data_IF_473688625964
#
_entry.id   IF_473688625964
#
_cell.length_a   1.000
_cell.length_b   1.000
_cell.length_c   1.000
_cell.angle_alpha   90.00
_cell.angle_beta   90.00
_cell.angle_gamma   90.00
#
_symmetry.space_group_name_H-M   'P 1'
#
loop_
_entity.id
_entity.type
_entity.pdbx_description
1 polymer ?
#
# COMPACT_ATOMS: atom_id res chain seq x y z
N UNK A 1 -3.83 -5.46 -9.43
CA UNK A 1 -5.06 -5.17 -9.36
C UNK A 1 -5.50 -5.56 -11.22
N UNK A 2 -7.15 -5.92 -11.14
CA UNK A 2 -7.63 -5.96 -12.30
C UNK A 2 -7.82 -4.35 -13.39
N UNK A 3 -7.81 -4.56 -14.85
CA UNK A 3 -8.42 -3.21 -15.54
C UNK A 3 -9.57 -2.31 -14.65
N UNK A 4 -10.47 -2.96 -14.49
CA UNK A 4 -11.63 -2.87 -14.01
C UNK A 4 -11.76 -1.66 -12.62
N UNK A 5 -11.20 -1.96 -11.91
CA UNK A 5 -11.27 -1.51 -10.47
C UNK A 5 -10.32 -0.47 -10.68
N UNK A 6 -9.25 -0.74 -11.81
CA UNK A 6 -8.12 0.75 -11.68
C UNK A 6 -9.44 2.07 -12.18
N UNK A 7 -10.24 1.55 -13.20
CA UNK A 7 -10.85 2.80 -13.76
C UNK A 7 -12.23 3.12 -12.90
N UNK A 8 -12.10 2.02 -12.39
CA UNK A 8 -13.48 2.57 -11.28
C UNK A 8 -12.94 3.66 -10.27
N UNK A 9 -11.55 3.57 -9.79
CA UNK A 9 -10.92 4.32 -8.94
C UNK A 9 -10.41 5.61 -9.76
N UNK A 10 -10.55 5.93 -11.18
CA UNK A 10 -9.71 7.02 -11.78
C UNK A 10 -8.31 6.97 -11.43
N UNK A 11 -7.46 5.83 -11.24
CA UNK A 11 -6.42 6.04 -11.33
C UNK A 11 -4.96 5.86 -12.71
N UNK A 12 -4.18 6.74 -12.45
CA UNK A 12 -3.86 6.66 -13.73
C UNK A 12 -2.34 5.41 -13.77
N UNK A 13 -2.14 5.19 -14.94
CA UNK A 13 -1.10 4.09 -15.40
C UNK A 13 -0.31 3.74 -14.32
N UNK A 14 0.72 4.81 -13.58
CA UNK A 14 1.13 5.31 -12.77
C UNK A 14 1.06 4.79 -11.45
N UNK A 15 -0.33 4.56 -10.88
CA UNK A 15 -1.01 3.84 -9.65
C UNK A 15 -0.28 3.04 -8.81
N UNK A 16 0.46 2.06 -9.12
CA UNK A 16 0.49 0.50 -8.58
C UNK A 16 -0.52 -0.36 -8.91
N UNK A 17 -0.04 -1.01 -8.22
CA UNK A 17 -1.08 -2.49 -8.77
C UNK A 17 -1.54 -3.79 -7.82
N UNK A 18 -1.48 -2.85 -6.46
CA UNK A 18 -1.58 -3.59 -5.01
C UNK A 18 -2.49 -2.24 -4.37
N UNK A 19 -3.80 -2.79 -4.15
CA UNK A 19 -4.81 -1.96 -3.17
C UNK A 19 -5.13 -2.94 -1.79
N UNK A 20 -5.08 -1.93 -0.66
CA UNK A 20 -6.07 -2.14 0.42
C UNK A 20 -7.08 -2.45 -0.21
N UNK A 21 -8.14 -3.73 0.38
CA UNK A 21 -9.02 -3.94 0.29
C UNK A 21 -9.66 -3.81 1.39
N UNK A 22 -9.25 -4.19 3.15
CA UNK A 22 -9.45 -3.97 3.96
C UNK A 22 -8.56 -3.74 5.18
N UNK A 23 -8.58 -2.85 5.85
CA UNK A 23 -7.94 -2.94 7.02
C UNK A 23 -8.85 -3.30 8.44
N UNK A 24 -8.62 -4.38 9.51
CA UNK A 24 -8.82 -4.74 10.39
C UNK A 24 -8.62 -3.56 11.57
N UNK A 25 -10.13 -3.26 11.78
CA UNK A 25 -9.95 -2.76 13.44
C UNK A 25 -9.13 -3.19 14.47
N UNK A 26 -8.48 -1.59 14.99
CA UNK A 26 -7.80 -1.94 15.74
C UNK A 26 -6.38 -2.97 15.87
N UNK A 27 -6.04 -3.06 14.56
CA UNK A 27 -4.86 -3.17 13.80
C UNK A 27 -4.17 -1.80 13.83
N UNK A 28 -2.55 -2.37 13.89
CA UNK A 28 -1.32 -1.37 13.54
C UNK A 28 -1.75 -0.40 12.35
N UNK A 29 -2.14 -0.89 11.13
CA UNK A 29 -2.56 -0.52 10.30
C UNK A 29 -3.80 0.42 10.57
N UNK A 30 -4.66 0.24 10.65
CA UNK A 30 -6.07 1.02 11.00
C UNK A 30 -5.19 2.48 11.79
N UNK A 31 -4.37 2.08 13.01
CA UNK A 31 -3.87 3.27 13.87
C UNK A 31 -3.30 3.99 13.10
N UNK A 32 -2.32 3.94 12.31
CA UNK A 32 -1.70 4.43 11.35
C UNK A 32 -2.39 5.20 10.18
N UNK A 33 -3.39 4.78 9.99
CA UNK A 33 -4.20 5.36 9.23
C UNK A 33 -4.67 4.97 8.11
N UNK A 34 -4.06 3.45 7.45
CA UNK A 34 -4.20 3.15 6.15
C UNK A 34 -6.01 3.15 5.95
N UNK A 35 -6.19 2.82 5.13
CA UNK A 35 -7.61 2.91 4.72
C UNK A 35 -7.92 2.16 3.28
N UNK A 36 -9.19 1.13 3.35
CA UNK A 36 -9.87 0.14 2.25
C UNK A 36 -9.54 1.35 0.58
N UNK A 37 -9.15 0.99 -0.07
CA UNK A 37 -8.72 2.02 -1.20
C UNK A 37 -7.22 2.27 -1.49
N UNK A 38 -6.84 2.54 -0.48
CA UNK A 38 -5.02 2.65 -0.34
C UNK A 38 -4.38 1.76 -1.31
N UNK A 39 -3.56 2.48 -2.42
CA UNK A 39 -2.67 1.99 -3.45
C UNK A 39 -0.92 1.83 -2.71
N UNK A 40 -0.55 0.86 -2.67
CA UNK A 40 0.91 0.41 -2.21
C UNK A 40 1.58 0.66 -3.50
N UNK A 41 2.43 2.07 -3.59
CA UNK A 41 3.31 2.15 -4.86
C UNK A 41 4.79 1.34 -4.12
N UNK A 42 5.27 1.91 -2.81
CA UNK A 42 6.68 1.19 -2.48
C UNK A 42 6.82 1.08 -0.84
N UNK A 43 7.49 0.20 -0.52
CA UNK A 43 7.57 -0.38 0.59
C UNK A 43 9.42 0.12 0.73
N UNK A 44 9.69 0.72 1.76
CA UNK A 44 11.26 0.90 2.43
C UNK A 44 11.75 1.47 1.11
N UNK A 45 11.52 2.28 -0.19
CA UNK A 45 11.42 2.55 -1.32
C UNK A 45 11.72 1.76 -2.09
N UNK A 46 11.18 0.35 -1.94
CA UNK A 46 11.19 -0.70 -3.14
C UNK A 46 9.78 -0.89 -3.61
N UNK A 47 9.80 -0.51 -4.96
CA UNK A 47 8.46 -0.57 -6.06
C UNK A 47 8.11 -2.03 -5.62
N UNK A 48 6.87 -1.63 -5.61
CA UNK A 48 5.14 -2.82 -5.34
C UNK A 48 4.40 -2.98 -6.42
N UNK A 49 4.77 -3.78 -7.47
CA UNK A 49 3.87 -4.45 -8.60
C UNK A 49 3.05 -5.62 -8.63
N UNK A 50 3.80 -6.16 -7.61
CA UNK A 50 2.81 -7.18 -7.47
C UNK A 50 2.43 -7.35 -5.82
N UNK A 51 2.12 -8.75 -5.26
CA UNK A 51 1.54 -9.40 -4.05
C UNK A 51 2.60 -10.07 -3.78
N UNK A 52 3.43 -10.67 -4.62
CA UNK A 52 4.57 -11.32 -3.86
C UNK A 52 5.61 -9.79 -3.33
N UNK A 53 5.90 -8.78 -4.50
CA UNK A 53 6.87 -7.90 -3.70
C UNK A 53 6.37 -7.52 -2.79
N UNK A 54 5.19 -6.88 -2.58
CA UNK A 54 4.04 -6.71 -1.24
C UNK A 54 4.68 -7.62 0.19
N UNK A 55 4.37 -8.92 -0.22
CA UNK A 55 4.79 -9.83 0.93
C UNK A 55 6.43 -9.94 0.96
N UNK A 56 6.86 -9.89 -0.22
CA UNK A 56 8.65 -10.07 0.29
C UNK A 56 9.19 -8.84 1.31
N UNK A 57 8.38 -7.77 0.62
CA UNK A 57 8.76 -6.01 1.86
C UNK A 57 8.37 -6.15 2.62
N UNK A 58 7.37 -6.30 2.91
CA UNK A 58 7.18 -7.29 4.07
C UNK A 58 7.12 -7.99 4.58
N UNK A 59 7.43 -8.91 5.94
CA UNK A 59 8.59 -10.04 6.27
C UNK A 59 9.94 -10.07 6.19
N UNK A 60 10.57 -9.05 5.31
CA UNK A 60 11.90 -8.04 6.19
C UNK A 60 11.92 -7.96 7.20
N UNK A 61 12.95 -9.16 7.54
CA UNK A 61 12.84 -8.99 9.55
C UNK A 61 13.94 -8.11 9.57
N UNK A 62 14.78 -7.07 8.55
CA UNK A 62 16.26 -6.50 8.14
C UNK A 62 15.39 -5.01 8.99
N UNK A 63 14.24 -4.71 8.12
CA UNK A 63 13.78 -3.82 8.74
C UNK A 63 12.49 -3.56 9.51
N UNK A 64 12.72 -2.91 10.62
CA UNK A 64 11.85 -2.66 11.79
C UNK A 64 10.82 -1.07 11.44
N UNK A 65 10.96 -1.03 11.11
CA UNK A 65 10.50 0.06 10.81
C UNK A 65 10.28 -0.14 8.77
N UNK A 66 8.75 0.13 8.52
CA UNK A 66 8.03 -0.17 6.80
C UNK A 66 7.25 1.81 6.84
N UNK A 67 7.80 2.07 5.90
CA UNK A 67 7.74 3.33 5.24
C UNK A 67 6.68 2.85 4.13
N UNK A 68 5.40 3.24 3.71
CA UNK A 68 4.56 2.84 2.48
C UNK A 68 4.54 4.14 2.14
N UNK A 69 4.83 4.40 0.78
CA UNK A 69 4.45 5.20 -0.06
C UNK A 69 2.92 4.75 -0.89
N UNK A 70 1.96 5.44 -1.06
CA UNK A 70 0.71 5.23 -0.66
C UNK A 70 -0.39 6.01 -1.78
N UNK A 71 -0.87 5.76 -2.52
CA UNK A 71 -1.64 6.67 -3.29
C UNK A 71 -3.09 6.87 -2.37
N UNK A 72 -4.35 7.51 -2.44
CA UNK A 72 -5.77 7.45 -1.88
C UNK A 72 -6.19 8.65 -2.63
N UNK A 73 -7.11 8.93 -3.63
CA UNK A 73 -8.06 9.28 -4.31
C UNK A 73 -6.76 10.55 -5.27
N UNK A 74 -6.21 9.71 -6.14
CA UNK A 74 -4.77 10.14 -6.68
C UNK A 74 -3.86 11.08 -6.03
N UNK A 75 -4.03 11.11 -4.46
CA UNK A 75 -2.80 11.92 -3.65
C UNK A 75 -1.90 11.47 -2.96
N UNK A 76 -0.59 11.53 -3.54
CA UNK A 76 0.59 10.47 -2.67
C UNK A 76 0.85 11.05 -1.39
N UNK A 77 0.86 10.00 -0.33
CA UNK A 77 1.24 10.15 1.16
C UNK A 77 2.24 8.81 1.35
N UNK A 78 2.87 8.94 3.11
CA UNK A 78 3.75 8.18 3.36
C UNK A 78 3.01 7.88 4.70
N UNK A 79 2.63 6.64 5.15
CA UNK A 79 2.52 6.20 6.33
C UNK A 79 3.65 5.01 7.05
N UNK A 80 4.05 5.31 7.89
CA UNK A 80 4.77 4.44 8.84
C UNK A 80 4.49 3.73 9.40
N UNK A 81 4.88 2.21 9.63
CA UNK A 81 4.36 1.36 10.61
C UNK A 81 5.45 0.64 11.02
N UNK A 82 5.55 0.51 12.64
CA UNK A 82 6.63 0.22 13.37
C UNK A 82 6.29 -1.63 13.41
N UNK A 83 6.98 -2.21 13.94
CA UNK A 83 6.50 -3.49 14.14
C UNK A 83 6.57 -3.98 15.18
#
# INVERSE_FOLDING_TARGET
MTPDIRKQLKLSAGAGDVIIGNVAQGSPAAITGFRPGDIVKKINGKDIKTLVDFYKALNNLKERKLLFNLVRENNSMIIGLVR
#
